data_IF_230887699452
#
_entry.id   IF_230887699452
#
_cell.length_a   1.000
_cell.length_b   1.000
_cell.length_c   1.000
_cell.angle_alpha   90.00
_cell.angle_beta   90.00
_cell.angle_gamma   90.00
#
_symmetry.space_group_name_H-M   'P 1'
#
loop_
_entity.id
_entity.type
_entity.pdbx_description
1 polymer ?
#
# COMPACT_ATOMS: atom_id res chain seq x y z
N UNK A 1 23.04 -5.47 9.15
CA UNK A 1 22.04 -6.63 10.23
C UNK A 1 20.98 -6.95 9.88
N UNK A 2 20.13 -5.59 8.89
CA UNK A 2 19.27 -6.12 8.01
C UNK A 2 19.30 -6.36 6.20
N UNK A 3 20.00 -6.56 5.66
CA UNK A 3 20.69 -7.37 4.45
C UNK A 3 20.26 -8.87 4.38
N UNK A 4 19.68 -9.42 5.00
CA UNK A 4 19.39 -11.12 4.85
C UNK A 4 18.29 -11.11 3.96
N UNK A 5 18.17 -12.04 3.50
CA UNK A 5 16.78 -12.48 2.25
C UNK A 5 15.25 -12.66 3.58
N UNK A 6 15.60 -12.77 5.17
CA UNK A 6 14.44 -12.83 5.79
C UNK A 6 14.36 -11.41 6.51
N UNK A 7 14.84 -10.23 6.22
CA UNK A 7 14.60 -8.87 6.49
C UNK A 7 13.96 -8.63 5.88
N UNK A 8 12.37 -8.30 6.88
CA UNK A 8 11.28 -7.42 6.32
C UNK A 8 11.56 -6.14 5.58
N UNK A 9 10.96 -5.21 5.19
CA UNK A 9 11.10 -4.10 4.76
C UNK A 9 10.74 -2.72 5.54
N UNK A 10 9.36 -3.85 6.90
CA UNK A 10 9.06 -2.63 7.86
C UNK A 10 10.30 -2.74 9.11
N UNK A 11 10.86 -3.59 9.00
CA UNK A 11 12.18 -4.22 10.34
C UNK A 11 13.69 -3.07 9.68
N UNK A 12 13.34 -2.75 8.48
CA UNK A 12 14.29 -2.09 7.86
C UNK A 12 14.24 -0.68 7.98
N UNK A 13 12.57 0.10 7.53
CA UNK A 13 11.99 0.67 8.00
C UNK A 13 11.86 1.69 9.61
N UNK A 14 12.28 0.77 10.39
CA UNK A 14 11.47 0.87 11.82
C UNK A 14 12.96 1.39 12.41
N UNK A 15 14.21 0.04 11.78
CA UNK A 15 15.06 0.57 12.31
C UNK A 15 16.11 1.86 12.32
N UNK A 16 15.95 2.25 10.77
CA UNK A 16 16.05 3.52 10.18
C UNK A 16 15.24 4.73 10.54
N UNK A 17 14.17 4.77 10.84
CA UNK A 17 13.39 5.45 11.81
C UNK A 17 14.47 5.88 12.99
N UNK A 18 14.38 4.74 13.79
CA UNK A 18 15.02 5.05 14.92
C UNK A 18 16.38 5.53 15.14
N UNK A 19 17.43 5.08 14.32
CA UNK A 19 18.66 5.55 13.91
C UNK A 19 18.31 6.70 13.61
N UNK A 20 17.88 7.15 12.77
CA UNK A 20 17.89 9.01 12.26
C UNK A 20 17.03 9.54 13.52
N UNK A 21 16.39 9.44 14.10
CA UNK A 21 15.40 9.89 15.18
C UNK A 21 17.20 10.00 16.65
N UNK A 22 17.62 9.16 16.75
CA UNK A 22 18.85 9.14 17.20
C UNK A 22 19.93 10.43 16.96
N UNK A 23 20.28 10.47 15.17
CA UNK A 23 21.18 10.96 15.28
C UNK A 23 20.72 12.76 15.75
N UNK A 24 19.21 12.72 14.82
CA UNK A 24 19.20 14.09 14.60
C UNK A 24 18.53 14.90 15.70
N UNK A 25 18.25 13.97 17.04
CA UNK A 25 17.56 13.90 18.22
C UNK A 25 16.34 14.97 17.81
N UNK A 26 15.45 14.10 16.85
CA UNK A 26 13.92 14.88 16.96
C UNK A 26 13.48 13.33 16.96
N UNK A 27 11.89 13.60 17.03
CA UNK A 27 10.59 12.57 16.45
C UNK A 27 9.96 12.86 15.52
N UNK A 28 9.56 11.99 14.66
CA UNK A 28 9.22 12.29 13.22
C UNK A 28 7.68 11.43 13.55
N UNK A 29 6.85 12.36 13.18
CA UNK A 29 5.25 11.72 13.32
C UNK A 29 4.76 10.86 12.37
N UNK A 30 5.20 11.00 11.34
CA UNK A 30 5.16 10.39 9.84
C UNK A 30 6.24 10.01 8.91
N UNK A 31 6.32 8.71 8.90
CA UNK A 31 7.29 8.13 7.97
C UNK A 31 6.66 7.97 6.25
N UNK A 32 7.42 8.74 5.33
CA UNK A 32 7.24 8.17 3.97
C UNK A 32 7.94 6.75 3.22
N UNK A 33 7.54 5.70 3.16
CA UNK A 33 8.34 4.83 2.03
C UNK A 33 8.41 5.05 0.88
N UNK A 34 9.52 5.11 -0.01
CA UNK A 34 9.33 5.46 -1.62
C UNK A 34 10.11 4.31 -2.36
N UNK A 35 9.27 3.76 -3.08
CA UNK A 35 9.90 2.51 -3.97
C UNK A 35 10.92 2.70 -5.41
N UNK A 36 12.08 2.70 -5.66
CA UNK A 36 12.51 2.80 -6.73
C UNK A 36 11.90 2.79 -7.98
N UNK A 37 11.58 1.54 -7.87
CA UNK A 37 11.05 0.86 -8.79
C UNK A 37 10.08 1.99 -9.37
N UNK A 38 9.38 3.02 -9.20
CA UNK A 38 8.51 3.31 -9.90
C UNK A 38 8.50 5.05 -10.12
N UNK A 39 9.66 5.37 -11.33
CA UNK A 39 10.25 6.23 -11.13
C UNK A 39 9.20 7.61 -11.59
N UNK A 40 8.05 7.84 -12.06
CA UNK A 40 7.14 8.66 -12.33
C UNK A 40 6.36 8.93 -11.29
N UNK A 41 6.66 9.37 -9.97
CA UNK A 41 6.30 9.81 -8.90
C UNK A 41 6.62 11.22 -8.52
N UNK A 42 5.73 12.42 -8.41
CA UNK A 42 6.30 13.61 -8.07
C UNK A 42 6.57 13.89 -6.92
N UNK A 43 6.98 14.53 -6.66
CA UNK A 43 6.90 15.36 -4.74
C UNK A 43 5.78 16.03 -4.68
N UNK A 44 4.32 16.26 -5.67
CA UNK A 44 3.22 16.75 -5.16
C UNK A 44 2.40 15.33 -4.86
N UNK A 45 2.52 14.34 -5.72
CA UNK A 45 2.20 13.02 -5.17
C UNK A 45 2.75 12.71 -3.82
N UNK A 46 3.91 12.69 -3.03
CA UNK A 46 4.36 12.71 -1.79
C UNK A 46 3.21 13.46 -1.07
N UNK A 47 3.14 15.24 -1.14
CA UNK A 47 2.61 15.81 -0.49
C UNK A 47 1.20 15.43 -0.05
N UNK A 48 0.80 15.00 -1.03
CA UNK A 48 -0.81 14.60 -1.16
C UNK A 48 -1.05 13.53 -0.46
N UNK A 49 0.01 12.85 -0.56
CA UNK A 49 -0.12 11.22 0.46
C UNK A 49 0.04 12.28 2.21
N UNK A 50 1.11 12.76 2.51
CA UNK A 50 1.34 13.44 4.17
C UNK A 50 0.71 13.72 4.35
N UNK A 51 -0.71 15.23 3.58
CA UNK A 51 -1.61 15.64 3.64
C UNK A 51 -2.60 15.03 3.86
N UNK A 52 -3.20 14.07 3.29
CA UNK A 52 -3.97 13.16 3.31
C UNK A 52 -4.04 12.31 4.91
N UNK A 53 -3.07 11.94 4.95
CA UNK A 53 -2.45 10.84 6.33
C UNK A 53 -2.90 12.05 7.37
N UNK A 54 -2.58 13.16 7.68
CA UNK A 54 -2.32 14.60 8.38
C UNK A 54 -3.95 14.65 8.85
N UNK A 55 -4.37 15.05 7.64
CA UNK A 55 -6.16 15.66 7.72
C UNK A 55 -7.10 14.20 8.22
N UNK A 56 -7.11 12.97 7.57
CA UNK A 56 -7.97 11.84 7.92
C UNK A 56 -7.13 10.93 9.18
N UNK A 57 -6.33 11.61 10.25
CA UNK A 57 -5.81 10.71 11.12
C UNK A 57 -5.57 9.25 10.65
N UNK A 58 -5.36 8.65 9.37
CA UNK A 58 -5.40 7.37 9.04
C UNK A 58 -4.19 6.45 9.48
N UNK A 59 -3.94 5.07 9.45
CA UNK A 59 -2.58 4.92 10.22
C UNK A 59 -1.54 4.46 8.95
N UNK A 60 -2.23 4.54 7.51
CA UNK A 60 -1.42 4.89 6.56
C UNK A 60 -2.54 5.20 5.55
N UNK A 61 -1.82 5.83 4.09
CA UNK A 61 -2.56 6.51 2.83
C UNK A 61 -1.29 5.52 2.51
N UNK A 62 -1.69 4.78 0.74
CA UNK A 62 -0.78 4.10 0.47
C UNK A 62 -1.54 4.46 -1.55
N UNK A 63 -0.84 4.81 -2.00
CA UNK A 63 -0.56 4.93 -3.40
C UNK A 63 -1.26 3.90 -4.62
N UNK A 64 -2.24 3.99 -5.03
CA UNK A 64 -3.41 3.19 -6.03
C UNK A 64 -3.01 3.18 -6.61
N UNK A 65 -3.30 2.37 -8.13
CA UNK A 65 -3.71 2.18 -9.72
C UNK A 65 -5.12 1.61 -9.86
N UNK A 66 -6.21 2.71 -10.35
CA UNK A 66 -7.34 1.71 -10.67
C UNK A 66 -7.47 0.44 -11.74
N UNK A 67 -8.15 -0.25 -11.02
CA UNK A 67 -8.13 -1.76 -12.18
C UNK A 67 -9.21 -1.58 -13.37
N UNK A 68 -9.26 -1.66 -14.42
CA UNK A 68 -10.04 -1.35 -16.01
C UNK A 68 -9.83 -2.80 -16.22
N UNK A 69 -8.97 -3.87 -16.48
CA UNK A 69 -8.84 -4.76 -17.26
C UNK A 69 -9.00 -6.14 -16.04
N UNK A 70 -8.76 -6.09 -14.77
CA UNK A 70 -8.27 -6.66 -14.17
C UNK A 70 -9.29 -6.89 -12.89
N UNK A 71 -10.51 -6.64 -12.98
CA UNK A 71 -11.31 -6.26 -12.44
C UNK A 71 -11.56 -8.12 -11.01
N UNK A 72 -12.21 -8.06 -9.92
CA UNK A 72 -12.02 -8.99 -8.88
C UNK A 72 -13.06 -10.16 -9.27
N UNK A 73 -14.13 -9.40 -10.32
CA UNK A 73 -15.09 -10.43 -10.16
C UNK A 73 -15.03 -11.07 -11.79
N UNK A 74 -13.62 -11.00 -11.93
CA UNK A 74 -13.48 -11.36 -13.70
C UNK A 74 -12.01 -12.23 -13.07
N UNK A 75 -11.65 -12.19 -12.09
CA UNK A 75 -10.44 -13.41 -11.98
C UNK A 75 -11.02 -14.94 -11.67
N UNK A 76 -10.40 -15.79 -12.48
CA UNK A 76 -10.91 -16.73 -12.04
C UNK A 76 -9.57 -17.49 -11.21
N UNK A 77 -9.90 -18.91 -10.91
CA UNK A 77 -9.31 -19.89 -10.23
C UNK A 77 -9.49 -21.00 -11.20
N UNK A 78 -8.60 -22.10 -11.40
CA UNK A 78 -8.78 -23.17 -11.67
C UNK A 78 -8.90 -24.24 -10.51
N UNK A 79 -9.74 -25.28 -10.25
CA UNK A 79 -9.68 -26.14 -9.08
C UNK A 79 -10.13 -27.65 -10.33
N UNK A 80 -9.69 -28.77 -10.00
CA UNK A 80 -9.74 -29.79 -11.02
C UNK A 80 -10.11 -29.50 -12.13
N UNK A 81 -8.56 -28.45 -12.91
CA UNK A 81 -9.32 -28.84 -14.61
C UNK A 81 -10.52 -28.08 -14.58
N UNK A 82 -11.16 -27.38 -13.99
CA UNK A 82 -12.21 -26.61 -13.93
C UNK A 82 -12.19 -25.21 -13.62
N UNK A 83 -12.68 -24.06 -14.49
CA UNK A 83 -13.13 -22.55 -14.06
C UNK A 83 -13.98 -22.39 -13.11
N UNK A 84 -13.50 -21.65 -12.24
CA UNK A 84 -14.68 -21.15 -11.03
C UNK A 84 -14.01 -19.65 -10.52
N UNK A 85 -15.30 -18.83 -10.19
CA UNK A 85 -15.33 -17.60 -9.49
C UNK A 85 -13.42 -17.47 -8.69
N UNK A 86 -12.85 -16.89 -8.31
CA UNK A 86 -11.72 -16.78 -7.29
C UNK A 86 -11.87 -16.13 -6.13
N UNK A 87 -13.07 -14.84 -6.17
CA UNK A 87 -13.86 -14.25 -4.75
C UNK A 87 -14.71 -13.88 -5.65
N UNK A 88 -15.40 -13.44 -6.24
CA UNK A 88 -16.36 -12.43 -6.85
C UNK A 88 -17.25 -13.28 -7.86
N UNK A 89 -18.72 -13.44 -7.33
CA UNK A 89 -19.32 -13.84 -8.53
C UNK A 89 -19.34 -12.74 -10.12
N UNK A 90 -19.40 -13.39 -11.00
CA UNK A 90 -19.46 -12.66 -12.17
C UNK A 90 -20.98 -12.84 -12.85
N UNK A 91 -21.38 -11.90 -12.99
CA UNK A 91 -22.80 -11.74 -13.86
C UNK A 91 -22.41 -11.26 -15.49
N UNK A 92 -22.34 -11.95 -16.34
CA UNK A 92 -21.86 -12.23 -17.52
C UNK A 92 -22.68 -11.05 -18.47
N UNK A 93 -23.47 -10.78 -18.32
CA UNK A 93 -24.62 -9.21 -18.36
C UNK A 93 -23.59 -8.01 -18.35
N UNK A 94 -22.83 -8.39 -17.39
CA UNK A 94 -22.15 -7.03 -16.91
C UNK A 94 -21.06 -6.49 -17.77
N UNK A 95 -20.86 -5.41 -18.35
CA UNK A 95 -20.35 -4.70 -19.52
C UNK A 95 -18.89 -4.33 -18.65
N UNK A 96 -17.61 -4.34 -19.21
CA UNK A 96 -16.58 -3.86 -18.44
C UNK A 96 -16.43 -2.71 -17.43
N UNK A 97 -16.87 -1.65 -18.30
CA UNK A 97 -16.97 -0.41 -17.56
C UNK A 97 -17.82 -0.25 -16.44
N UNK A 98 -19.05 -1.16 -16.34
CA UNK A 98 -19.76 -1.39 -15.81
C UNK A 98 -19.61 -1.71 -13.74
N UNK A 99 -18.63 -2.50 -14.16
CA UNK A 99 -18.43 -3.45 -12.85
C UNK A 99 -18.59 -2.84 -11.72
N UNK A 100 -18.96 -3.12 -10.93
CA UNK A 100 -19.18 -2.11 -9.34
C UNK A 100 -18.42 -3.45 -8.39
N UNK A 101 -17.75 -3.20 -7.24
CA UNK A 101 -17.11 -1.52 -6.96
C UNK A 101 -15.85 -1.16 -7.82
N UNK A 102 -15.24 -0.35 -8.15
CA UNK A 102 -14.65 0.41 -8.61
C UNK A 102 -13.49 -0.21 -7.78
N UNK A 103 -12.29 -1.52 -8.61
CA UNK A 103 -10.87 -2.09 -8.15
C UNK A 103 -10.09 -1.24 -8.47
N UNK A 104 -8.97 -1.22 -7.32
CA UNK A 104 -7.67 -0.43 -7.04
C UNK A 104 -6.68 -1.59 -6.82
N UNK A 105 -5.51 -1.40 -7.32
CA UNK A 105 -4.26 -2.17 -6.78
C UNK A 105 -3.27 -1.29 -5.97
N UNK A 106 -2.85 -1.72 -5.20
CA UNK A 106 -1.41 -1.02 -4.75
C UNK A 106 -0.60 -1.25 -5.87
N UNK A 107 0.25 0.65 -5.91
CA UNK A 107 1.14 0.36 -6.80
C UNK A 107 2.59 0.27 -6.70
N UNK A 108 2.44 0.30 -5.22
CA UNK A 108 3.82 0.06 -4.53
C UNK A 108 4.26 1.56 -4.94
N UNK A 109 4.00 2.27 -4.93
CA UNK A 109 5.15 3.64 -4.99
C UNK A 109 5.16 4.71 -3.89
N UNK A 110 4.15 5.08 -3.16
CA UNK A 110 4.25 5.75 -1.90
C UNK A 110 3.13 4.89 -1.00
N UNK A 111 4.22 4.95 0.17
CA UNK A 111 3.49 4.75 1.52
C UNK A 111 3.51 6.01 2.86
N UNK A 112 2.74 6.21 2.74
CA UNK A 112 2.91 7.73 3.79
C UNK A 112 2.11 6.88 5.24
N UNK A 113 3.09 6.33 6.02
CA UNK A 113 2.75 5.77 7.46
C UNK A 113 2.86 6.71 8.30
N UNK A 114 2.21 6.35 9.79
CA UNK A 114 1.97 7.34 10.61
C UNK A 114 3.29 6.49 11.75
N UNK A 115 3.79 7.46 12.58
CA UNK A 115 4.90 6.82 13.14
C UNK A 115 4.20 5.73 14.10
N UNK A 116 3.02 5.79 14.70
CA UNK A 116 2.31 4.99 15.32
C UNK A 116 1.83 3.40 15.04
N UNK A 117 1.78 3.44 14.01
CA UNK A 117 1.41 2.34 12.53
C UNK A 117 2.88 1.48 12.54
N UNK A 118 3.87 2.44 12.50
CA UNK A 118 5.62 1.90 12.12
C UNK A 118 5.83 1.35 13.35
N UNK A 119 5.89 2.21 14.42
CA UNK A 119 6.52 1.50 15.43
C UNK A 119 5.88 0.61 16.48
N UNK A 120 4.54 0.86 16.55
CA UNK A 120 3.78 -0.13 17.54
C UNK A 120 3.12 -1.10 17.38
N UNK A 121 2.61 -1.14 16.01
CA UNK A 121 2.49 -2.27 15.41
C UNK A 121 3.16 -2.93 14.40
N UNK A 122 4.08 -2.60 14.17
CA UNK A 122 5.07 -2.98 12.94
C UNK A 122 4.49 -3.45 11.79
N UNK A 123 3.70 -2.29 11.00
CA UNK A 123 2.91 -2.27 10.22
C UNK A 123 2.98 -1.22 9.19
N UNK A 124 3.38 -1.59 7.92
CA UNK A 124 3.62 -0.61 7.05
C UNK A 124 2.05 -0.17 6.05
N UNK A 125 1.13 -0.81 6.72
CA UNK A 125 -0.50 -0.77 5.87
C UNK A 125 -1.08 -0.38 7.53
N UNK A 126 -1.11 -0.75 8.43
CA UNK A 126 -2.49 -0.37 9.45
C UNK A 126 -3.47 -1.16 9.28
N UNK A 127 -4.42 -0.24 9.93
CA UNK A 127 -5.74 -0.87 9.84
C UNK A 127 -6.86 0.07 9.48
N UNK A 128 -6.66 1.06 9.03
CA UNK A 128 -6.79 2.36 8.96
C UNK A 128 -6.42 3.31 7.83
N UNK A 129 -6.71 2.72 6.74
CA UNK A 129 -5.98 3.13 5.04
C UNK A 129 -6.91 4.07 4.33
#
# INVERSE_FOLDING_TARGET
>A
KFSTDKSTSQDALNHSLKQYEKIKNIKYDYIVSIMCTNPLKTYKDIDACIKRLHLTKADTVISVKRLYDHHPKRIKKIINGKIKNFVMKENEKERRQDLKPKAYIRNGSIYAISRKTLVNYRSQIGKNQ
#
